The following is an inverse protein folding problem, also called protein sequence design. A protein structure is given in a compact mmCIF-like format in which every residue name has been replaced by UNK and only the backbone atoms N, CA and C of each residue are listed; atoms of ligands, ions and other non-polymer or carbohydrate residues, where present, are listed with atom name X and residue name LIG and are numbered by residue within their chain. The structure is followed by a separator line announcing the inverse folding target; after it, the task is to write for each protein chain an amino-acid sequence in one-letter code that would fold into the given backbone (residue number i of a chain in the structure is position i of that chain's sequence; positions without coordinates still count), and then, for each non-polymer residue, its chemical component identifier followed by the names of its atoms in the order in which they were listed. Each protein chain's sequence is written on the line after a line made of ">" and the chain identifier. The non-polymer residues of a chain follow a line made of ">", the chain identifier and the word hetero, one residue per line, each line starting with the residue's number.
data_IF_007013810369
#
_entry.id   IF_007013810369
#
_cell.length_a   1.000
_cell.length_b   1.000
_cell.length_c   1.000
_cell.angle_alpha   90.00
_cell.angle_beta   90.00
_cell.angle_gamma   90.00
#
_symmetry.space_group_name_H-M   'P 1'
#
loop_
_entity.id
_entity.type
_entity.pdbx_description
1 polymer ?
#
# COMPACT_ATOMS: atom_id res chain seq x y z
N UNK A 1 9.28 32.41 3.15
CA UNK A 1 9.38 31.31 1.54
C UNK A 1 9.49 30.15 2.20
N UNK A 2 9.05 29.23 2.50
CA UNK A 2 8.79 27.85 2.89
C UNK A 2 9.89 27.38 2.15
N UNK A 3 10.94 26.96 2.25
CA UNK A 3 12.06 26.11 1.06
C UNK A 3 11.26 25.04 1.63
N UNK A 4 10.69 24.19 0.31
CA UNK A 4 10.09 23.10 0.38
C UNK A 4 11.39 22.35 -0.12
N UNK A 5 11.87 21.65 1.15
CA UNK A 5 12.94 20.93 0.74
C UNK A 5 12.71 19.79 -0.36
N UNK A 6 13.34 19.25 -1.11
CA UNK A 6 13.08 18.18 -2.02
C UNK A 6 13.08 17.15 -1.21
N UNK A 7 12.34 16.11 -1.30
CA UNK A 7 12.66 14.68 -1.16
C UNK A 7 13.68 14.35 -0.99
N UNK A 8 14.40 13.89 0.29
CA UNK A 8 15.40 12.80 0.38
C UNK A 8 15.50 11.50 -0.91
N UNK A 9 16.20 11.22 -1.71
CA UNK A 9 16.70 10.40 -2.26
C UNK A 9 15.80 8.88 -2.38
N UNK A 10 15.71 8.43 -1.10
CA UNK A 10 15.37 7.41 -0.44
C UNK A 10 13.67 7.68 -0.40
N UNK A 11 12.90 8.95 -0.29
CA UNK A 11 11.58 8.82 -0.05
C UNK A 11 10.72 9.60 -1.06
N UNK A 12 11.54 9.36 -2.29
CA UNK A 12 10.91 9.32 -3.62
C UNK A 12 9.83 8.38 -4.25
N UNK A 13 8.84 8.23 -4.79
CA UNK A 13 8.07 7.48 -5.38
C UNK A 13 8.45 5.63 -5.85
N UNK A 14 9.94 5.86 -6.64
CA UNK A 14 10.21 4.71 -6.64
C UNK A 14 10.87 3.75 -5.60
N UNK A 15 11.42 4.54 -4.74
CA UNK A 15 12.11 4.22 -3.67
C UNK A 15 11.01 3.45 -2.19
N UNK A 16 9.70 4.24 -2.48
CA UNK A 16 9.16 4.05 -1.75
C UNK A 16 8.24 2.75 -2.13
N UNK A 17 8.23 2.61 -3.20
CA UNK A 17 7.33 1.05 -3.55
C UNK A 17 8.97 -0.21 -2.87
N UNK A 18 10.20 0.40 -3.30
CA UNK A 18 11.13 -0.63 -2.92
C UNK A 18 10.63 -0.54 -1.40
N UNK A 19 10.83 0.52 -0.38
CA UNK A 19 10.62 0.13 1.06
C UNK A 19 9.58 -0.49 1.96
N UNK A 20 8.43 -0.54 0.43
CA UNK A 20 6.76 -1.16 0.77
C UNK A 20 7.29 -2.63 0.89
N UNK A 21 8.12 -3.58 0.05
CA UNK A 21 8.63 -4.75 -0.46
C UNK A 21 9.39 -4.77 0.77
N UNK A 22 10.47 -3.83 1.14
CA UNK A 22 11.26 -4.47 2.17
C UNK A 22 10.69 -4.76 3.59
N UNK A 23 9.78 -3.60 3.77
CA UNK A 23 8.96 -3.84 5.33
C UNK A 23 7.92 -4.83 5.62
N UNK A 24 7.15 -5.25 4.04
CA UNK A 24 5.93 -5.98 4.05
C UNK A 24 6.71 -7.77 4.05
N UNK A 25 7.59 -8.12 3.17
CA UNK A 25 7.49 -9.01 2.99
C UNK A 25 8.93 -9.86 3.39
N UNK A 26 8.86 -10.56 4.32
CA UNK A 26 9.93 -11.33 4.79
C UNK A 26 10.95 -11.90 4.48
N UNK A 27 12.04 -11.86 4.97
CA UNK A 27 13.32 -12.39 4.02
C UNK A 27 13.76 -11.77 3.59
N UNK A 28 13.38 -10.53 2.94
CA UNK A 28 13.28 -9.36 1.82
C UNK A 28 14.52 -8.88 2.05
N UNK A 29 15.44 -8.68 2.78
CA UNK A 29 16.44 -8.25 3.19
C UNK A 29 17.84 -9.03 3.29
N UNK A 30 17.30 -10.46 2.74
CA UNK A 30 18.50 -11.47 2.63
C UNK A 30 18.58 -11.55 1.05
N UNK A 31 17.75 -10.63 0.27
CA UNK A 31 17.42 -10.96 -1.14
C UNK A 31 18.68 -10.37 -2.12
N UNK A 32 19.43 -10.83 -2.99
CA UNK A 32 19.79 -9.89 -4.07
C UNK A 32 18.89 -8.61 -4.22
N UNK A 33 20.08 -7.61 -4.45
CA UNK A 33 19.25 -6.19 -5.46
C UNK A 33 18.94 -6.74 -6.52
N UNK A 34 18.95 -7.70 -7.59
CA UNK A 34 18.28 -8.26 -8.40
C UNK A 34 16.86 -8.55 -8.03
N UNK A 35 17.05 -9.18 -7.01
CA UNK A 35 15.81 -9.91 -6.70
C UNK A 35 15.01 -8.51 -6.27
N UNK A 36 14.93 -8.08 -5.28
CA UNK A 36 14.63 -6.66 -4.85
C UNK A 36 14.15 -5.86 -5.78
N UNK A 37 14.79 -5.48 -7.25
CA UNK A 37 14.70 -5.22 -8.32
C UNK A 37 13.42 -5.29 -8.93
N UNK A 38 12.99 -6.87 -8.97
CA UNK A 38 11.83 -7.95 -9.59
C UNK A 38 10.75 -7.82 -8.74
N UNK A 39 10.56 -7.83 -7.59
CA UNK A 39 10.07 -7.77 -6.41
C UNK A 39 9.32 -6.46 -6.45
N UNK A 40 10.20 -5.14 -6.47
CA UNK A 40 9.36 -3.99 -6.25
C UNK A 40 9.13 -3.06 -7.32
N UNK A 41 9.32 -3.59 -8.54
CA UNK A 41 9.46 -3.25 -10.03
C UNK A 41 10.41 -1.51 -10.30
N UNK A 42 11.26 -1.75 -9.66
CA UNK A 42 12.25 -0.94 -9.70
C UNK A 42 13.55 -1.02 -10.15
N UNK A 43 14.41 0.18 -10.74
CA UNK A 43 15.51 0.18 -11.97
C UNK A 43 16.78 -0.56 -10.73
N UNK A 44 17.33 -1.19 -11.18
CA UNK A 44 18.90 -2.02 -10.53
C UNK A 44 19.73 -0.63 -9.82
N UNK A 45 19.60 0.47 -10.58
CA UNK A 45 20.64 1.55 -9.88
C UNK A 45 19.68 2.04 -8.49
N UNK A 46 18.08 2.59 -8.94
CA UNK A 46 17.55 2.87 -7.68
C UNK A 46 17.35 2.02 -6.36
N UNK A 47 17.36 0.74 -7.06
CA UNK A 47 17.18 -0.07 -5.61
C UNK A 47 18.71 -0.29 -5.16
N UNK A 48 20.02 -0.65 -5.77
CA UNK A 48 21.16 -0.28 -5.26
C UNK A 48 21.78 0.76 -4.25
N UNK A 49 21.30 2.19 -4.93
CA UNK A 49 21.62 3.26 -4.19
C UNK A 49 20.44 3.28 -2.66
N UNK A 50 19.21 2.67 -2.71
CA UNK A 50 18.22 3.30 -1.77
C UNK A 50 19.09 2.17 -0.48
N UNK A 51 19.47 1.16 -1.15
CA UNK A 51 20.07 0.04 -0.10
C UNK A 51 21.03 0.53 0.32
N UNK A 52 21.99 1.39 -0.18
CA UNK A 52 23.10 2.34 0.68
C UNK A 52 22.53 3.09 1.50
N UNK A 53 21.84 3.91 1.32
CA UNK A 53 21.11 5.30 1.73
C UNK A 53 20.21 4.41 3.21
N UNK A 54 19.91 3.44 2.88
CA UNK A 54 19.55 2.54 4.28
C UNK A 54 20.54 2.30 5.38
N UNK A 55 21.63 1.91 4.67
CA UNK A 55 23.09 1.33 5.60
C UNK A 55 23.15 3.08 5.98
N UNK A 56 23.70 3.93 5.25
CA UNK A 56 23.73 5.14 5.63
C UNK A 56 23.12 5.61 7.02
N UNK A 57 21.81 5.85 6.40
CA UNK A 57 20.98 6.51 7.42
C UNK A 57 20.68 5.35 8.82
N UNK A 58 21.22 4.58 9.12
CA UNK A 58 21.01 3.56 10.14
C UNK A 58 20.17 2.54 10.38
N UNK A 59 19.47 2.61 9.21
CA UNK A 59 17.90 1.59 9.06
C UNK A 59 18.25 0.24 9.04
N UNK A 60 19.28 -0.18 8.67
CA UNK A 60 19.96 -1.81 8.20
C UNK A 60 21.34 -1.44 8.22
N UNK A 61 21.42 -2.71 8.51
CA UNK A 61 23.01 -3.05 8.68
C UNK A 61 22.91 -4.38 8.00
N UNK A 62 24.46 -4.90 7.54
CA UNK A 62 24.78 -5.96 7.22
C UNK A 62 25.18 -6.95 8.38
N UNK A 63 24.39 -8.04 7.79
CA UNK A 63 24.33 -9.56 8.80
C UNK A 63 25.46 -10.17 8.68
N UNK A 64 25.96 -10.92 9.73
CA UNK A 64 26.79 -11.84 9.90
C UNK A 64 26.70 -12.61 8.90
N UNK A 65 25.92 -13.15 8.71
CA UNK A 65 25.20 -13.99 6.99
C UNK A 65 25.34 -13.17 5.75
N UNK A 66 24.17 -13.49 5.25
CA UNK A 66 23.80 -13.34 4.47
C UNK A 66 22.58 -11.97 3.98
N UNK A 67 23.36 -11.04 3.08
CA UNK A 67 21.95 -9.96 3.31
C UNK A 67 22.10 -8.64 4.24
N UNK A 68 20.77 -8.33 4.71
CA UNK A 68 20.78 -7.10 5.55
C UNK A 68 19.96 -7.67 6.90
N UNK A 69 19.98 -6.84 8.21
CA UNK A 69 18.83 -6.70 8.80
C UNK A 69 18.77 -5.68 9.25
N UNK A 70 16.98 -5.17 9.74
CA UNK A 70 16.75 -4.21 10.47
C UNK A 70 17.71 -3.63 11.72
N UNK A 71 17.68 -2.60 11.90
CA UNK A 71 18.09 -1.66 12.64
C UNK A 71 16.87 -0.88 13.69
N UNK A 72 16.38 -0.52 12.99
CA UNK A 72 15.16 -0.07 13.65
C UNK A 72 14.09 0.35 12.13
N UNK A 73 13.07 -0.99 12.45
CA UNK A 73 12.12 -1.16 11.56
C UNK A 73 10.95 -0.17 11.75
N UNK A 74 10.96 0.10 13.10
CA UNK A 74 9.93 0.69 12.97
C UNK A 74 10.01 2.28 12.69
N UNK A 75 10.95 2.93 12.91
CA UNK A 75 11.48 4.31 12.73
C UNK A 75 11.44 4.17 10.59
N UNK A 76 12.03 3.12 10.04
CA UNK A 76 11.36 3.27 9.01
C UNK A 76 9.70 3.09 8.14
N UNK A 77 9.16 2.17 9.11
CA UNK A 77 7.90 2.20 9.18
C UNK A 77 7.14 4.38 9.24
N UNK A 78 7.29 4.36 10.15
CA UNK A 78 6.88 5.43 10.43
C UNK A 78 7.46 6.99 9.34
N UNK A 79 8.46 6.75 8.54
CA UNK A 79 9.49 7.58 7.10
C UNK A 79 8.73 7.30 6.28
N UNK A 80 8.15 5.98 5.98
CA UNK A 80 7.34 5.51 5.14
C UNK A 80 5.55 5.82 4.64
N UNK A 81 5.33 5.71 5.94
CA UNK A 81 3.54 6.20 5.84
C UNK A 81 3.78 7.87 6.38
N UNK A 82 4.70 8.53 6.37
CA UNK A 82 4.68 9.88 6.45
C UNK A 82 5.20 10.40 5.33
N UNK A 83 5.87 9.51 4.00
CA UNK A 83 5.85 10.40 3.12
C UNK A 83 4.94 8.93 1.63
N UNK A 84 4.39 8.64 2.25
CA UNK A 84 3.12 7.62 1.14
C UNK A 84 2.35 8.82 0.63
N UNK A 85 1.53 9.94 1.42
CA UNK A 85 0.49 10.44 0.65
C UNK A 85 1.31 11.48 -0.07
N UNK A 86 2.02 11.83 0.73
CA UNK A 86 2.50 13.16 -0.80
C UNK A 86 3.66 12.96 -1.31
N UNK A 87 4.26 11.89 -1.86
CA UNK A 87 4.99 11.08 -2.66
C UNK A 87 4.71 9.69 -3.57
N UNK A 88 4.23 8.91 -2.66
CA UNK A 88 4.02 7.85 -3.36
C UNK A 88 2.61 7.32 -4.30
N UNK A 89 1.37 8.15 -3.16
CA UNK A 89 -0.26 7.67 -3.54
C UNK A 89 -0.43 8.71 -4.58
N UNK A 90 -0.41 10.10 -5.21
CA UNK A 90 -0.26 10.69 -6.55
C UNK A 90 0.11 10.17 -7.49
N UNK A 91 1.45 9.29 -7.61
CA UNK A 91 1.65 8.70 -8.91
C UNK A 91 1.23 7.24 -8.98
N UNK A 92 0.32 6.94 -8.00
CA UNK A 92 -0.54 5.44 -8.50
C UNK A 92 -1.63 5.32 -8.61
N UNK A 93 -2.41 6.64 -8.54
CA UNK A 93 -3.93 7.45 -8.88
C UNK A 93 -3.80 7.12 -10.12
N UNK A 94 -5.14 6.12 -10.88
CA UNK A 94 -5.84 6.01 -12.15
C UNK A 94 -6.50 6.76 -12.55
N UNK A 95 -7.24 7.24 -11.36
CA UNK A 95 -8.74 8.06 -11.88
C UNK A 95 -9.13 8.35 -10.33
N UNK A 96 -10.32 8.98 -10.12
CA UNK A 96 -11.50 9.17 -8.55
C UNK A 96 -12.67 9.16 -9.56
N UNK A 97 -13.55 8.60 -8.90
CA UNK A 97 -14.83 8.32 -9.15
C UNK A 97 -16.05 7.99 -8.45
N UNK A 98 -17.45 8.34 -8.58
CA UNK A 98 -18.30 8.51 -8.13
C UNK A 98 -18.93 6.86 -8.37
N UNK A 99 -19.45 5.82 -7.43
CA UNK A 99 -19.85 5.00 -7.81
C UNK A 99 -21.38 5.01 -7.27
N UNK A 100 -22.35 4.43 -7.84
CA UNK A 100 -23.64 5.01 -7.71
C UNK A 100 -24.26 4.10 -6.27
N UNK A 101 -25.10 4.34 -5.25
CA UNK A 101 -25.39 3.78 -4.02
C UNK A 101 -25.86 2.60 -4.28
N UNK A 102 -26.50 2.12 -5.06
CA UNK A 102 -27.19 0.62 -5.47
C UNK A 102 -26.34 -0.16 -5.52
N UNK A 103 -24.91 -0.10 -5.38
CA UNK A 103 -23.85 -1.05 -5.88
C UNK A 103 -23.16 -1.44 -4.69
N UNK A 104 -23.04 0.23 -4.01
CA UNK A 104 -21.80 0.19 -3.00
C UNK A 104 -21.54 -1.02 -1.72
N UNK A 105 -22.93 -1.56 -1.79
CA UNK A 105 -22.58 -3.08 -0.31
C UNK A 105 -21.96 -4.17 -1.17
N UNK A 106 -22.53 -4.30 -2.56
CA UNK A 106 -21.84 -5.13 -3.86
C UNK A 106 -20.74 -4.90 -3.91
N UNK A 107 -19.58 -3.94 -4.05
CA UNK A 107 -18.51 -3.79 -4.64
C UNK A 107 -17.60 -4.58 -4.54
N UNK A 108 -17.62 -5.09 -3.28
CA UNK A 108 -16.14 -6.52 -2.87
C UNK A 108 -16.68 -7.95 -3.66
N UNK A 109 -17.81 -8.28 -4.01
CA UNK A 109 -18.34 -8.84 -5.08
C UNK A 109 -18.01 -8.94 -6.50
N UNK A 110 -18.34 -7.82 -7.57
CA UNK A 110 -18.21 -7.44 -8.40
C UNK A 110 -16.92 -7.34 -8.72
N UNK A 111 -16.04 -6.45 -8.00
CA UNK A 111 -14.63 -6.76 -8.06
C UNK A 111 -14.04 -8.12 -8.24
N UNK A 112 -14.11 -8.93 -7.37
CA UNK A 112 -14.25 -10.39 -6.89
C UNK A 112 -14.11 -11.02 -8.70
N UNK A 113 -15.54 -10.99 -8.87
CA UNK A 113 -16.18 -11.88 -9.62
C UNK A 113 -15.61 -11.11 -11.16
N UNK A 114 -15.76 -9.75 -11.66
CA UNK A 114 -14.77 -9.29 -12.60
C UNK A 114 -13.33 -9.92 -12.74
N UNK A 115 -12.57 -9.69 -11.70
CA UNK A 115 -11.18 -10.71 -11.63
C UNK A 115 -10.35 -11.21 -11.45
N UNK A 116 -11.67 -12.39 -11.10
CA UNK A 116 -11.14 -13.55 -10.68
C UNK A 116 -10.08 -14.63 -11.12
N UNK A 117 -10.85 -14.48 -12.57
CA UNK A 117 -9.79 -15.00 -13.71
C UNK A 117 -8.49 -14.86 -13.67
N UNK A 118 -8.07 -13.72 -12.92
CA UNK A 118 -6.74 -13.48 -13.16
C UNK A 118 -5.84 -12.92 -11.55
N UNK A 119 -5.35 -13.90 -11.31
CA UNK A 119 -4.62 -14.09 -9.62
C UNK A 119 -4.11 -13.02 -9.72
N UNK A 120 -4.72 -12.48 -8.43
CA UNK A 120 -3.18 -11.17 -8.23
C UNK A 120 -3.43 -10.06 -9.23
N UNK A 121 -4.58 -9.56 -9.18
CA UNK A 121 -4.71 -8.82 -10.77
C UNK A 121 -5.56 -7.32 -9.81
N UNK A 122 -5.59 -7.40 -8.53
CA UNK A 122 -6.21 -6.13 -7.96
C UNK A 122 -5.82 -6.50 -6.08
N UNK A 123 -6.35 -5.47 -5.46
CA UNK A 123 -6.60 -5.15 -4.03
C UNK A 123 -7.72 -4.64 -3.55
N UNK A 124 -8.56 -4.52 -3.03
CA UNK A 124 -9.14 -3.60 -2.14
C UNK A 124 -8.15 -2.64 -1.18
N UNK A 125 -8.91 -1.28 -1.31
CA UNK A 125 -8.02 -1.01 -0.05
C UNK A 125 -9.06 -0.05 0.75
N UNK A 126 -7.91 1.30 1.73
CA UNK A 126 -8.43 2.33 2.35
C UNK A 126 -9.70 1.96 3.52
N UNK A 127 -10.53 2.34 3.60
CA UNK A 127 -11.66 2.16 5.04
C UNK A 127 -12.65 0.63 4.28
N UNK A 128 -13.39 0.57 3.30
CA UNK A 128 -13.74 -0.72 3.49
C UNK A 128 -12.60 -1.73 3.42
N UNK A 129 -11.55 -2.14 3.08
CA UNK A 129 -10.37 -3.12 3.15
C UNK A 129 -10.41 -2.83 4.99
N UNK A 130 -10.40 -1.90 5.32
CA UNK A 130 -9.99 -1.96 7.28
C UNK A 130 -11.46 -2.77 7.75
N UNK A 131 -12.73 -2.27 7.04
CA UNK A 131 -13.93 -3.45 7.42
C UNK A 131 -13.72 -4.67 7.11
N UNK A 132 -13.21 -4.99 6.01
CA UNK A 132 -13.38 -6.20 5.53
C UNK A 132 -12.12 -7.21 6.65
N UNK A 133 -11.71 -6.26 6.86
CA UNK A 133 -10.15 -7.17 7.54
C UNK A 133 -10.49 -6.69 9.50
N UNK A 134 -11.75 -6.08 10.01
CA UNK A 134 -11.41 -5.88 11.22
C UNK A 134 -13.45 -5.91 11.92
N UNK A 135 -14.71 -6.03 10.37
CA UNK A 135 -15.60 -5.73 10.96
C UNK A 135 -16.09 -4.46 12.13
N UNK A 136 -14.65 -3.36 12.02
CA UNK A 136 -15.09 -2.59 12.88
C UNK A 136 -15.54 -1.15 12.63
N UNK A 137 -14.91 -0.61 11.35
CA UNK A 137 -15.58 0.81 10.84
C UNK A 137 -15.69 0.85 9.46
N UNK A 138 -16.76 1.04 8.38
CA UNK A 138 -16.87 1.25 7.04
C UNK A 138 -16.84 2.45 6.70
N UNK A 139 -15.88 3.16 6.61
CA UNK A 139 -16.12 4.48 6.03
C UNK A 139 -16.73 4.67 4.63
N UNK A 140 -16.39 6.03 3.93
CA UNK A 140 -17.37 6.41 2.66
C UNK A 140 -16.40 6.02 1.54
N UNK A 141 -15.13 5.52 1.69
CA UNK A 141 -13.82 5.05 0.80
C UNK A 141 -13.60 4.11 0.12
N UNK A 142 -13.48 3.61 -1.14
CA UNK A 142 -13.14 3.02 -1.81
C UNK A 142 -12.07 3.03 -2.47
N UNK A 143 -10.54 2.75 -2.03
CA UNK A 143 -9.47 2.33 -2.79
C UNK A 143 -9.61 1.10 -3.52
N UNK A 144 -9.23 1.00 -5.19
CA UNK A 144 -8.87 -0.36 -5.76
C UNK A 144 -7.57 -0.43 -6.08
N UNK A 145 -6.48 -1.05 -5.82
CA UNK A 145 -5.28 -1.17 -6.22
C UNK A 145 -5.99 -2.37 -7.38
N UNK A 146 -5.18 -1.70 -8.45
CA UNK A 146 -5.29 -2.71 -10.12
C UNK A 146 -4.38 -2.78 -10.95
N UNK A 147 -4.52 -3.90 -11.83
CA UNK A 147 -3.81 -3.47 -12.89
C UNK A 147 -4.09 -2.40 -13.79
N UNK A 148 -3.25 -1.33 -14.48
CA UNK A 148 -3.89 -0.62 -15.67
C UNK A 148 -4.68 -1.00 -16.41
N UNK A 149 -4.80 -2.25 -17.27
CA UNK A 149 -5.52 -2.74 -18.60
C UNK A 149 -6.64 -3.35 -17.57
N UNK A 150 -6.94 -3.68 -16.31
CA UNK A 150 -8.19 -4.35 -15.67
C UNK A 150 -9.25 -2.54 -15.19
N UNK A 151 -8.67 -1.44 -15.64
CA UNK A 151 -9.37 -0.64 -14.95
C UNK A 151 -10.53 -0.28 -15.66
N UNK A 152 -10.74 0.28 -17.14
CA UNK A 152 -11.88 0.29 -17.42
C UNK A 152 -12.86 -1.06 -17.33
N UNK A 153 -12.45 -2.48 -17.39
CA UNK A 153 -13.46 -3.45 -16.87
C UNK A 153 -13.67 -3.17 -15.54
N UNK A 154 -13.12 -2.60 -14.88
CA UNK A 154 -14.16 -2.33 -13.61
C UNK A 154 -14.88 -1.14 -13.64
N UNK A 155 -14.38 0.20 -14.08
CA UNK A 155 -15.39 1.11 -14.57
C UNK A 155 -16.67 0.88 -14.90
N UNK A 156 -16.59 0.12 -15.81
CA UNK A 156 -18.21 -0.58 -16.44
C UNK A 156 -18.76 -1.36 -15.53
N UNK A 157 -18.24 -2.53 -15.12
CA UNK A 157 -19.26 -3.18 -13.98
C UNK A 157 -19.46 -2.40 -12.66
N UNK A 158 -18.62 -1.40 -12.00
CA UNK A 158 -18.51 -0.70 -10.99
C UNK A 158 -19.77 0.72 -11.44
N UNK A 159 -20.36 0.76 -12.21
CA UNK A 159 -20.57 2.36 -13.05
C UNK A 159 -20.04 3.27 -12.85
N UNK A 160 -18.46 3.14 -12.54
CA UNK A 160 -17.96 4.05 -12.08
C UNK A 160 -17.75 5.62 -13.01
N UNK A 161 -18.40 6.91 -12.31
CA UNK A 161 -18.46 8.42 -13.26
C UNK A 161 -17.07 8.77 -13.11
N UNK A 162 -16.40 9.72 -13.52
CA UNK A 162 -15.44 10.57 -13.05
C UNK A 162 -15.96 11.67 -11.84
N UNK A 163 -15.68 12.09 -11.16
CA UNK A 163 -16.18 13.18 -10.09
C UNK A 163 -15.38 13.97 -9.33
N UNK A 164 -15.69 14.64 -8.88
CA UNK A 164 -14.79 15.57 -7.96
C UNK A 164 -14.82 14.93 -6.43
N UNK A 165 -15.98 14.48 -6.24
CA UNK A 165 -16.44 14.06 -5.00
C UNK A 165 -16.95 12.72 -4.82
N UNK A 166 -15.97 12.06 -5.19
CA UNK A 166 -15.52 10.92 -5.22
C UNK A 166 -15.33 10.16 -3.86
N UNK A 167 -16.09 8.78 -4.22
CA UNK A 167 -16.26 7.94 -3.23
C UNK A 167 -15.12 6.47 -3.67
N UNK A 168 -14.73 6.26 -4.79
CA UNK A 168 -13.67 5.38 -5.23
C UNK A 168 -12.05 6.17 -6.02
N UNK A 169 -11.04 5.50 -5.78
CA UNK A 169 -10.38 5.84 -6.32
C UNK A 169 -9.71 4.48 -6.88
N UNK A 170 -9.15 4.42 -7.81
CA UNK A 170 -8.69 3.25 -8.53
C UNK A 170 -6.99 3.69 -9.13
N UNK A 171 -6.09 3.00 -8.18
CA UNK A 171 -4.55 2.94 -8.18
C UNK A 171 -3.86 1.95 -8.64
N UNK A 172 -3.06 2.37 -9.54
CA UNK A 172 -1.48 1.30 -10.22
C UNK A 172 -1.19 0.23 -8.78
N UNK A 173 -1.42 -1.16 -9.31
CA UNK A 173 -1.47 -2.27 -8.48
C UNK A 173 0.17 -2.19 -8.59
N UNK A 174 0.94 -1.62 -8.00
CA UNK A 174 2.40 -1.47 -8.03
C UNK A 174 3.41 -2.28 -7.86
N UNK A 175 3.15 -3.56 -7.13
CA UNK A 175 3.85 -4.60 -6.49
C UNK A 175 2.95 -5.78 -6.03
N UNK A 176 3.08 -7.15 -6.24
CA UNK A 176 2.73 -8.26 -5.90
C UNK A 176 2.55 -7.99 -4.52
N UNK A 177 3.31 -7.39 -3.43
CA UNK A 177 2.99 -7.41 -1.82
C UNK A 177 2.13 -6.42 -1.13
N UNK A 178 1.20 -5.75 -2.27
CA UNK A 178 0.08 -4.97 -2.48
C UNK A 178 -1.09 -5.63 -1.71
N UNK A 179 -1.04 -7.20 -2.22
CA UNK A 179 -2.09 -8.31 -2.52
C UNK A 179 -2.20 -8.98 -0.88
N UNK A 180 -3.14 -8.60 0.02
CA UNK A 180 -3.25 -9.52 0.67
C UNK A 180 -4.18 -10.57 1.10
N UNK A 181 -4.51 -11.68 1.46
CA UNK A 181 -4.73 -12.64 1.91
C UNK A 181 -5.55 -12.90 3.22
N UNK A 182 -6.84 -12.21 3.74
CA UNK A 182 -7.26 -12.77 5.43
C UNK A 182 -8.04 -13.93 5.45
N UNK A 183 -7.74 -14.43 6.37
CA UNK A 183 -9.24 -15.71 6.40
C UNK A 183 -10.31 -14.67 7.10
N UNK A 184 -10.52 -13.75 7.60
CA UNK A 184 -11.75 -12.64 7.57
C UNK A 184 -12.49 -12.54 6.39
N UNK A 185 -12.15 -12.35 5.30
CA UNK A 185 -12.61 -12.34 3.81
C UNK A 185 -12.25 -13.13 2.67
N UNK A 186 -13.34 -13.77 1.71
CA UNK A 186 -12.81 -14.26 0.47
C UNK A 186 -12.34 -13.33 -0.47
N UNK A 187 -11.81 -12.02 -0.12
CA UNK A 187 -11.66 -11.20 -1.29
C UNK A 187 -10.27 -10.80 -0.84
N UNK A 188 -9.24 -10.60 -1.77
CA UNK A 188 -8.16 -9.54 -1.93
C UNK A 188 -8.07 -8.51 -1.42
N UNK A 189 -7.87 -7.72 -0.33
CA UNK A 189 -7.53 -6.99 0.23
C UNK A 189 -5.78 -6.37 0.28
N UNK A 190 -5.52 -4.94 -0.01
CA UNK A 190 -4.82 -4.16 0.13
C UNK A 190 -3.90 -4.47 1.60
N UNK A 191 -2.00 -5.13 1.53
CA UNK A 191 -1.75 -5.43 2.68
C UNK A 191 -2.25 -3.73 3.76
N UNK A 192 -2.03 -5.02 4.71
CA UNK A 192 -2.21 -3.91 6.28
C UNK A 192 -1.33 -2.56 6.33
N UNK A 193 -0.45 -2.63 5.64
CA UNK A 193 0.48 -1.43 5.93
C UNK A 193 0.06 -0.44 4.97
N UNK A 194 -0.63 -0.99 4.22
CA UNK A 194 -1.11 0.16 2.64
C UNK A 194 -2.24 0.68 3.16
N UNK A 195 -3.86 -0.17 3.65
CA UNK A 195 -4.46 0.65 4.56
C UNK A 195 -4.65 1.72 5.69
N UNK A 196 -3.23 1.03 6.36
CA UNK A 196 -2.92 2.03 7.13
C UNK A 196 -2.46 3.08 6.94
N UNK A 197 -1.87 3.54 6.25
CA UNK A 197 -1.58 4.34 5.23
C UNK A 197 -2.54 5.55 4.90
N UNK A 198 -3.37 4.64 4.26
CA UNK A 198 -4.40 5.39 3.47
C UNK A 198 -5.50 5.84 4.57
N UNK A 199 -6.03 5.33 5.55
CA UNK A 199 -6.81 5.62 6.82
C UNK A 199 -6.14 7.06 7.63
N UNK A 200 -4.68 7.07 7.65
CA UNK A 200 -3.88 8.36 7.92
C UNK A 200 -4.22 9.43 7.02
N UNK A 201 -3.95 8.87 5.78
CA UNK A 201 -4.06 9.72 4.89
C UNK A 201 -5.04 11.01 4.55
N UNK A 202 -6.21 10.39 4.89
CA UNK A 202 -7.86 10.57 4.75
C UNK A 202 -7.92 11.59 6.13
N UNK A 203 -7.64 11.30 7.11
CA UNK A 203 -6.76 12.14 8.34
C UNK A 203 -8.22 12.23 9.45
N UNK A 204 -9.80 11.83 9.16
CA UNK A 204 -10.74 12.10 10.22
C UNK A 204 -10.59 11.45 11.06
N UNK A 205 -11.48 11.72 12.06
CA UNK A 205 -11.12 10.64 13.66
C UNK A 205 -11.35 9.66 13.84
N UNK A 206 -12.39 9.10 12.92
CA UNK A 206 -12.90 7.71 12.73
C UNK A 206 -11.56 7.12 11.79
N UNK A 207 -11.35 7.49 11.12
CA UNK A 207 -10.46 6.78 10.18
C UNK A 207 -9.06 6.50 10.81
N UNK A 208 -8.62 7.78 12.05
CA UNK A 208 -7.36 7.72 13.09
C UNK A 208 -7.55 6.76 13.77
N UNK A 209 -8.93 6.57 14.03
CA UNK A 209 -9.38 5.43 15.24
C UNK A 209 -9.04 3.65 14.21
N UNK A 210 -9.67 3.86 13.36
CA UNK A 210 -9.50 2.59 12.59
C UNK A 210 -7.97 1.95 12.02
N UNK A 211 -7.07 3.43 12.23
CA UNK A 211 -5.84 3.10 11.72
C UNK A 211 -5.45 2.25 12.70
N UNK A 212 -5.32 2.76 14.03
CA UNK A 212 -5.05 2.39 15.26
C UNK A 212 -5.43 0.67 15.77
N UNK A 213 -6.58 0.28 15.28
CA UNK A 213 -7.47 -1.10 15.37
C UNK A 213 -6.31 -1.93 14.33
N UNK A 214 -6.14 -1.55 12.99
CA UNK A 214 -5.17 -2.31 12.28
C UNK A 214 -4.02 -2.12 12.23
N UNK A 215 -3.07 -1.07 13.16
CA UNK A 215 -1.79 -1.43 13.44
C UNK A 215 -1.84 -2.18 14.88
N UNK A 216 -3.13 -2.57 15.64
CA UNK A 216 -2.67 -3.13 17.09
C UNK A 216 -3.39 -4.85 16.56
N UNK A 217 -3.60 -4.97 15.17
CA UNK A 217 -4.30 -6.10 14.96
C UNK A 217 -3.39 -6.71 13.85
N UNK A 218 -2.05 -5.91 12.94
CA UNK A 218 -1.68 -6.33 12.28
C UNK A 218 -0.11 -6.00 11.70
N UNK A 219 0.22 -5.11 12.19
CA UNK A 219 1.04 -4.42 12.54
C UNK A 219 1.84 -4.69 13.79
N UNK A 220 1.61 -4.22 14.77
CA UNK A 220 2.01 -4.35 15.84
C UNK A 220 3.28 -5.41 16.63
N UNK A 221 2.87 -6.40 16.59
CA UNK A 221 3.87 -7.60 16.29
C UNK A 221 4.97 -8.01 15.39
N UNK A 222 4.89 -7.36 14.38
CA UNK A 222 6.23 -7.42 13.15
C UNK A 222 6.98 -5.48 13.30
N UNK A 223 6.71 -4.39 13.52
CA UNK A 223 7.36 -3.18 13.96
C UNK A 223 7.55 -3.12 15.15
N UNK A 224 7.22 -3.62 16.50
CA UNK A 224 6.89 -2.78 17.58
C UNK A 224 8.28 -3.74 18.54
N UNK A 225 8.05 -4.78 18.23
CA UNK A 225 9.01 -6.34 19.11
C UNK A 225 10.79 -6.06 18.48
N UNK A 226 11.54 -6.02 19.09
CA UNK A 226 12.93 -5.41 19.02
C UNK A 226 13.76 -6.76 17.90
#
# INVERSE_FOLDING_TARGET
>A
QEHTRRPKALFRPKSLQLLFVLLTQEGALHETVRALQAMAGVSFGRTASAMRELVERGYIRKSVGRGFEFVDKKALLEQWVANYGEQLRPKLVLGDYKMPPSIEDDAPRIIHETLAARPGSYAIGGSLAAYLLTKYYRGYTTEIFVRPGNADQLREKLRLIPAKDCNVTLFNLFSPEVIYRAATTPYAVAHPLLVYAELLHHGGDREKETARVIYDAFLKAQYDEP
#
